data_IF_153383385277
#
_entry.id   IF_153383385277
#
_cell.length_a   1.000
_cell.length_b   1.000
_cell.length_c   1.000
_cell.angle_alpha   90.00
_cell.angle_beta   90.00
_cell.angle_gamma   90.00
#
_symmetry.space_group_name_H-M   'P 1'
#
loop_
_entity.id
_entity.type
_entity.pdbx_description
1 polymer ?
#
# COMPACT_ATOMS: atom_id res chain seq x y z
N UNK A 1 6.47 -13.55 -19.43
CA UNK A 1 5.70 -12.48 -19.48
C UNK A 1 6.01 -11.51 -17.97
N UNK A 2 4.61 -10.53 -18.19
CA UNK A 2 4.96 -9.62 -16.96
C UNK A 2 4.72 -9.86 -15.68
N UNK A 3 4.40 -11.22 -14.97
CA UNK A 3 4.15 -11.87 -13.84
C UNK A 3 4.82 -12.79 -13.47
N UNK A 4 6.03 -13.20 -14.28
CA UNK A 4 6.43 -14.38 -14.31
C UNK A 4 5.61 -16.17 -14.66
N UNK A 5 4.32 -16.23 -14.56
CA UNK A 5 3.55 -16.60 -14.60
C UNK A 5 2.47 -16.52 -15.71
N UNK A 6 1.68 -17.87 -16.08
CA UNK A 6 0.47 -17.74 -16.80
C UNK A 6 -0.96 -18.70 -16.24
N UNK A 7 -0.48 -19.27 -14.97
CA UNK A 7 -1.46 -19.48 -13.81
C UNK A 7 -2.90 -18.51 -13.97
N UNK A 8 -3.76 -19.64 -14.11
CA UNK A 8 -5.26 -19.06 -14.32
C UNK A 8 -5.55 -18.57 -12.27
N UNK A 9 -6.33 -17.56 -12.17
CA UNK A 9 -6.68 -16.98 -11.06
C UNK A 9 -5.72 -16.01 -10.60
N UNK A 10 -5.19 -15.23 -11.41
CA UNK A 10 -4.61 -14.28 -11.21
C UNK A 10 -5.35 -12.90 -11.65
N UNK A 11 -5.90 -11.98 -10.45
CA UNK A 11 -6.74 -11.34 -10.79
C UNK A 11 -6.91 -10.28 -11.80
N UNK A 12 -5.88 -9.84 -11.68
CA UNK A 12 -5.79 -8.60 -12.94
C UNK A 12 -6.31 -8.97 -14.47
N UNK A 13 -5.48 -10.64 -14.41
CA UNK A 13 -5.30 -11.41 -15.90
C UNK A 13 -6.72 -11.49 -15.85
N UNK A 14 -7.50 -11.74 -15.34
CA UNK A 14 -8.62 -12.44 -15.26
C UNK A 14 -9.76 -11.04 -15.79
N UNK A 15 -9.46 -10.15 -15.15
CA UNK A 15 -10.22 -9.10 -14.98
C UNK A 15 -10.26 -8.56 -16.25
N UNK A 16 -8.94 -8.04 -16.88
CA UNK A 16 -8.72 -7.25 -18.00
C UNK A 16 -7.33 -7.91 -19.10
N UNK A 17 -7.63 -8.89 -19.03
CA UNK A 17 -6.27 -9.41 -20.49
C UNK A 17 -6.95 -10.67 -20.96
N UNK A 18 -7.62 -11.75 -19.82
CA UNK A 18 -8.41 -12.67 -20.24
C UNK A 18 -9.65 -12.82 -21.11
N UNK A 19 -10.78 -11.97 -20.40
CA UNK A 19 -11.64 -11.36 -21.77
C UNK A 19 -11.18 -10.34 -23.06
N UNK A 20 -10.46 -9.91 -22.87
CA UNK A 20 -10.08 -9.16 -24.03
C UNK A 20 -9.75 -9.37 -25.42
N UNK A 21 -9.90 -8.10 -26.29
CA UNK A 21 -9.74 -8.74 -27.69
C UNK A 21 -8.22 -9.00 -28.02
N UNK A 22 -7.87 -10.01 -29.35
CA UNK A 22 -6.96 -9.85 -29.71
C UNK A 22 -5.87 -8.93 -30.36
N UNK A 23 -6.01 -7.34 -30.08
CA UNK A 23 -5.18 -6.61 -30.79
C UNK A 23 -5.34 -5.71 -29.83
N UNK A 24 -4.02 -4.98 -29.64
CA UNK A 24 -4.18 -3.45 -29.23
C UNK A 24 -3.91 -2.51 -30.22
N UNK A 25 -4.20 -1.35 -29.60
CA UNK A 25 -4.21 -0.10 -30.25
C UNK A 25 -3.49 0.60 -29.59
N UNK A 26 -2.29 1.70 -29.98
CA UNK A 26 -1.51 2.98 -29.81
C UNK A 26 -1.63 3.49 -30.70
N UNK A 27 -1.34 5.09 -30.01
CA UNK A 27 -1.29 6.30 -30.77
C UNK A 27 -1.53 7.18 -29.46
N UNK A 28 -1.51 8.37 -29.96
CA UNK A 28 -1.73 9.85 -29.12
C UNK A 28 -2.86 9.80 -28.39
N UNK A 29 -3.19 10.19 -27.43
CA UNK A 29 -4.14 10.29 -26.50
C UNK A 29 -4.10 11.68 -26.12
N UNK A 30 -5.19 12.57 -26.60
CA UNK A 30 -5.91 13.39 -25.67
C UNK A 30 -6.89 12.96 -25.12
N UNK A 31 -6.86 13.61 -23.73
CA UNK A 31 -8.19 13.51 -22.58
C UNK A 31 -8.19 14.75 -22.58
N UNK A 32 -9.68 14.85 -22.78
CA UNK A 32 -10.60 16.06 -23.27
C UNK A 32 -11.17 16.81 -21.82
N UNK A 33 -10.94 16.04 -20.84
CA UNK A 33 -11.71 16.35 -19.38
C UNK A 33 -10.84 15.73 -18.38
N UNK A 34 -10.23 16.74 -17.25
CA UNK A 34 -9.67 15.80 -16.22
C UNK A 34 -10.95 14.58 -15.40
N UNK A 35 -10.23 13.65 -15.08
CA UNK A 35 -10.98 12.43 -14.96
C UNK A 35 -11.59 12.76 -13.27
N UNK A 36 -12.89 12.25 -13.06
CA UNK A 36 -13.39 12.48 -11.78
C UNK A 36 -14.47 11.40 -11.49
N UNK A 37 -14.60 10.76 -10.48
CA UNK A 37 -14.97 9.29 -9.85
C UNK A 37 -16.57 9.62 -9.40
N UNK A 38 -16.45 10.93 -8.45
CA UNK A 38 -17.54 11.64 -8.29
C UNK A 38 -17.94 10.85 -6.54
N UNK A 39 -16.49 9.97 -6.25
CA UNK A 39 -16.74 8.79 -4.95
C UNK A 39 -17.39 9.38 -3.74
N UNK A 40 -16.74 10.78 -3.88
CA UNK A 40 -16.47 11.62 -2.51
C UNK A 40 -14.48 11.56 -2.02
N UNK A 41 -13.50 10.91 -2.78
CA UNK A 41 -12.75 10.87 -3.07
C UNK A 41 -11.97 11.92 -3.66
N UNK A 42 -11.89 12.18 -4.61
CA UNK A 42 -11.70 13.10 -5.82
C UNK A 42 -10.27 14.24 -5.35
N UNK A 43 -11.12 14.85 -4.09
CA UNK A 43 -10.28 15.52 -3.44
C UNK A 43 -8.65 14.82 -2.93
N UNK A 44 -8.60 13.42 -3.17
CA UNK A 44 -7.12 12.98 -2.80
C UNK A 44 -6.14 12.90 -4.15
N UNK A 45 -7.27 12.65 -5.26
CA UNK A 45 -6.45 12.47 -6.61
C UNK A 45 -5.53 13.83 -7.20
N UNK A 46 -5.15 13.75 -6.11
CA UNK A 46 -3.74 15.20 -6.97
C UNK A 46 -3.47 14.63 -8.08
N UNK A 47 -2.75 15.15 -8.70
CA UNK A 47 -1.81 14.69 -10.09
C UNK A 47 -0.49 14.75 -9.42
N UNK A 48 0.55 14.85 -10.20
CA UNK A 48 1.98 14.85 -9.95
C UNK A 48 2.42 16.08 -10.16
N UNK A 49 1.43 17.25 -10.79
CA UNK A 49 2.14 18.73 -10.84
C UNK A 49 1.12 18.95 -9.60
N UNK A 50 0.61 18.64 -9.08
CA UNK A 50 -0.61 19.38 -7.64
C UNK A 50 0.26 18.97 -6.49
N UNK A 51 0.78 17.57 -6.25
CA UNK A 51 1.95 16.68 -5.45
C UNK A 51 2.52 17.91 -5.18
N UNK A 52 4.05 18.24 -6.56
CA UNK A 52 4.76 19.14 -6.36
C UNK A 52 4.63 20.49 -6.11
N UNK A 53 3.59 20.73 -6.03
CA UNK A 53 3.03 22.30 -5.71
C UNK A 53 2.83 22.40 -4.15
N UNK A 54 2.53 21.09 -4.07
CA UNK A 54 1.64 20.88 -2.46
C UNK A 54 3.37 20.36 -1.71
N UNK A 55 4.36 19.75 -2.38
CA UNK A 55 5.45 19.64 -1.24
C UNK A 55 6.18 21.38 -1.52
N UNK A 56 6.20 22.01 -2.17
CA UNK A 56 6.92 23.48 -2.89
C UNK A 56 6.08 24.29 -1.75
N UNK A 57 4.76 24.15 -1.41
CA UNK A 57 4.39 24.67 -0.66
C UNK A 57 4.63 25.00 0.87
N UNK A 58 4.85 23.88 1.23
CA UNK A 58 5.24 22.73 2.36
C UNK A 58 6.48 23.23 2.60
N UNK A 59 7.46 23.82 1.56
CA UNK A 59 8.88 23.66 1.73
C UNK A 59 9.80 22.82 1.71
N UNK A 60 9.46 21.58 1.58
CA UNK A 60 10.13 20.11 1.53
C UNK A 60 11.18 19.95 1.15
N UNK A 61 12.28 19.68 2.06
CA UNK A 61 13.61 19.41 1.18
C UNK A 61 13.93 18.00 1.27
N UNK A 62 13.48 17.00 1.46
CA UNK A 62 13.24 15.73 1.38
C UNK A 62 11.85 15.66 0.60
N UNK A 63 11.06 14.69 -0.02
CA UNK A 63 10.15 13.73 -0.30
C UNK A 63 10.55 12.43 0.04
N UNK A 64 9.66 11.46 0.87
CA UNK A 64 9.75 9.88 0.89
C UNK A 64 8.10 9.59 0.99
N UNK A 65 8.12 8.12 -0.30
CA UNK A 65 6.73 7.99 -0.68
C UNK A 65 6.72 6.75 0.24
N UNK A 66 5.62 6.06 0.61
CA UNK A 66 5.09 5.15 0.76
C UNK A 66 3.96 4.74 0.26
N UNK A 67 4.12 3.79 -1.26
CA UNK A 67 3.34 2.95 -1.96
C UNK A 67 2.46 1.87 -1.01
N UNK A 68 1.11 1.84 -0.96
CA UNK A 68 0.02 1.00 -0.24
C UNK A 68 -0.85 0.46 -1.32
N UNK A 69 -1.53 -0.72 -0.76
CA UNK A 69 -2.77 -1.05 -1.17
C UNK A 69 -3.50 -1.60 0.05
N UNK A 70 -3.10 -1.81 1.41
CA UNK A 70 -3.19 -2.41 2.46
C UNK A 70 -3.81 -1.41 3.46
N UNK A 71 -4.92 -1.73 4.23
CA UNK A 71 -4.98 -1.00 5.85
C UNK A 71 -2.75 -0.36 6.33
N UNK A 72 -3.02 0.41 7.32
CA UNK A 72 -1.99 1.09 7.47
C UNK A 72 -2.02 0.34 8.80
N UNK A 73 -1.09 -0.51 9.49
CA UNK A 73 -0.51 -1.41 10.76
C UNK A 73 0.62 -0.23 11.24
N UNK A 74 0.67 -0.59 12.39
CA UNK A 74 2.13 -0.28 13.02
C UNK A 74 3.75 -0.77 12.84
N UNK A 75 3.85 -1.35 11.86
CA UNK A 75 4.74 -2.12 10.93
C UNK A 75 4.98 -1.12 9.93
N UNK A 76 4.02 -1.09 9.34
CA UNK A 76 3.78 0.23 8.20
C UNK A 76 4.83 1.44 8.96
N UNK A 77 3.76 2.16 10.00
CA UNK A 77 4.01 3.01 10.85
C UNK A 77 5.70 3.12 11.03
N UNK A 78 6.32 2.19 11.27
CA UNK A 78 7.76 2.08 12.17
C UNK A 78 8.77 1.83 10.68
N UNK A 79 8.77 1.95 9.27
CA UNK A 79 8.92 1.85 8.33
C UNK A 79 8.90 3.77 7.94
N UNK A 80 7.67 3.98 8.23
CA UNK A 80 7.56 5.78 7.70
C UNK A 80 8.25 6.74 8.91
N UNK A 81 8.05 6.26 9.83
CA UNK A 81 8.52 6.79 11.22
C UNK A 81 10.13 7.14 11.48
N UNK A 82 10.84 5.45 11.04
CA UNK A 82 12.20 5.20 11.04
C UNK A 82 12.95 6.03 9.50
N UNK A 83 12.24 5.84 8.30
CA UNK A 83 12.61 6.90 7.31
C UNK A 83 12.75 8.22 7.89
N UNK A 84 11.70 8.86 8.23
CA UNK A 84 11.26 10.38 8.54
C UNK A 84 12.72 10.35 9.57
N UNK A 85 13.48 9.82 10.42
CA UNK A 85 14.50 10.16 11.58
C UNK A 85 15.55 9.47 11.22
N UNK A 86 15.82 8.88 9.78
CA UNK A 86 17.14 8.66 9.04
C UNK A 86 17.11 10.28 8.10
N UNK A 87 16.39 9.99 7.20
CA UNK A 87 16.00 11.63 6.90
C UNK A 87 16.51 13.24 7.72
N UNK A 88 16.49 12.94 9.20
CA UNK A 88 16.61 14.20 9.57
C UNK A 88 17.95 13.97 10.22
N UNK A 89 18.58 12.50 10.43
CA UNK A 89 19.87 12.37 10.68
C UNK A 89 21.14 12.87 9.39
N UNK A 90 19.88 12.30 8.51
CA UNK A 90 21.23 12.69 7.09
C UNK A 90 20.85 14.30 6.75
N UNK A 91 20.74 15.36 7.82
CA UNK A 91 20.61 16.59 7.49
C UNK A 91 19.26 17.24 6.89
N UNK A 92 18.36 16.56 6.35
CA UNK A 92 17.31 16.85 6.25
C UNK A 92 16.46 17.89 7.03
N UNK A 93 15.74 18.89 6.91
CA UNK A 93 15.14 19.93 7.80
C UNK A 93 13.73 19.86 7.95
N UNK A 94 12.83 19.07 6.76
CA UNK A 94 11.76 19.31 6.90
C UNK A 94 11.30 18.25 5.58
N UNK A 95 11.96 16.53 5.68
CA UNK A 95 11.12 15.53 5.07
C UNK A 95 9.64 15.34 5.39
N UNK A 96 9.35 15.09 4.03
CA UNK A 96 7.63 14.80 4.13
C UNK A 96 7.42 13.26 3.62
N UNK A 97 6.48 12.64 4.21
CA UNK A 97 5.69 11.75 3.59
C UNK A 97 4.83 11.79 2.81
N UNK A 98 4.63 11.03 1.97
CA UNK A 98 3.69 10.80 0.63
C UNK A 98 3.25 9.85 0.82
N UNK A 99 2.16 9.94 2.22
CA UNK A 99 1.10 8.14 2.14
C UNK A 99 0.27 8.26 0.69
N UNK A 100 0.62 7.08 0.14
CA UNK A 100 0.19 7.58 -1.14
C UNK A 100 -0.82 5.80 -1.76
N UNK A 101 -1.68 5.79 -0.57
CA UNK A 101 -2.89 4.67 -1.25
C UNK A 101 -2.81 4.17 -2.77
N UNK A 102 -2.60 3.64 -3.14
CA UNK A 102 -3.69 3.01 -4.32
C UNK A 102 -5.13 2.74 -4.71
N UNK A 103 -5.47 3.66 -5.46
CA UNK A 103 -7.09 3.72 -5.50
C UNK A 103 -7.63 3.07 -7.40
N UNK A 104 -6.86 2.76 -8.14
CA UNK A 104 -7.72 2.01 -9.23
C UNK A 104 -8.12 0.58 -8.66
N UNK A 105 -8.10 -0.11 -9.66
CA UNK A 105 -8.95 -1.93 -8.95
C UNK A 105 -7.68 -2.81 -8.53
N UNK A 106 -8.26 -3.23 -7.63
CA UNK A 106 -7.36 -3.85 -6.60
C UNK A 106 -8.81 -5.56 -6.60
N UNK A 107 -8.26 -6.76 -6.61
CA UNK A 107 -9.08 -8.06 -6.00
C UNK A 107 -9.85 -7.91 -5.29
N UNK A 108 -10.58 -8.86 -4.75
CA UNK A 108 -11.95 -8.81 -4.63
C UNK A 108 -11.64 -8.92 -3.05
N UNK A 109 -10.75 -9.79 -2.12
CA UNK A 109 -10.63 -10.00 -0.79
C UNK A 109 -9.66 -8.35 -0.29
N UNK A 110 -8.99 -7.90 -1.06
CA UNK A 110 -8.17 -6.51 -0.68
C UNK A 110 -9.71 -5.55 -0.51
N UNK A 111 -9.40 -4.65 1.13
CA UNK A 111 -10.09 -3.77 1.70
C UNK A 111 -10.24 -2.68 0.53
N UNK A 112 -11.60 -2.33 0.65
CA UNK A 112 -12.19 -1.14 -0.38
C UNK A 112 -10.90 0.57 -0.25
N UNK A 113 -11.44 0.84 -0.98
CA UNK A 113 -10.81 2.21 -1.18
C UNK A 113 -11.25 3.03 -0.02
N UNK A 114 -12.26 3.39 0.08
CA UNK A 114 -13.01 3.87 0.92
C UNK A 114 -12.35 3.59 2.52
N UNK A 115 -12.91 2.55 2.62
CA UNK A 115 -12.90 1.62 3.98
C UNK A 115 -11.42 2.55 4.47
N UNK A 116 -9.95 1.93 3.54
CA UNK A 116 -9.09 2.07 3.56
C UNK A 116 -8.45 3.74 3.81
N UNK A 117 -9.03 4.96 3.20
CA UNK A 117 -9.14 6.34 3.37
C UNK A 117 -9.42 6.14 4.51
N UNK A 118 -10.93 5.98 5.01
CA UNK A 118 -10.88 6.18 6.38
C UNK A 118 -10.08 5.83 7.66
N UNK A 119 -9.74 4.52 7.33
CA UNK A 119 -8.97 4.12 8.19
C UNK A 119 -7.34 4.71 8.20
N UNK A 120 -6.88 5.14 7.20
CA UNK A 120 -5.84 6.07 7.09
C UNK A 120 -5.76 7.21 8.20
N UNK A 121 -7.29 8.20 7.50
CA UNK A 121 -7.64 8.98 9.13
C UNK A 121 -7.78 8.57 10.33
N UNK A 122 -7.75 7.39 10.64
CA UNK A 122 -7.65 7.59 12.23
C UNK A 122 -5.99 7.41 12.20
N UNK A 123 -5.42 6.97 11.53
CA UNK A 123 -3.90 6.38 11.67
C UNK A 123 -3.57 7.70 12.02
N UNK A 124 -3.72 8.91 11.32
CA UNK A 124 -2.87 10.05 11.46
C UNK A 124 -3.75 11.09 12.62
N UNK A 125 -5.42 10.90 12.73
CA UNK A 125 -5.63 11.35 14.04
C UNK A 125 -5.15 11.02 15.26
N UNK A 126 -4.59 9.74 15.56
CA UNK A 126 -4.37 8.84 16.40
C UNK A 126 -2.55 9.40 16.85
N UNK A 127 -2.15 10.08 15.52
CA UNK A 127 -0.82 10.60 16.15
C UNK A 127 0.44 9.34 15.65
N UNK A 128 -0.35 8.17 14.85
CA UNK A 128 0.86 7.10 14.83
C UNK A 128 1.68 7.63 13.33
N UNK A 129 0.82 8.68 12.43
CA UNK A 129 1.74 9.68 11.23
C UNK A 129 1.90 10.84 11.65
N UNK A 130 2.24 11.64 11.73
CA UNK A 130 2.34 13.16 11.87
C UNK A 130 1.69 13.83 10.66
N UNK A 131 0.29 14.44 11.02
CA UNK A 131 -0.10 15.03 9.98
C UNK A 131 -0.04 16.43 9.32
N UNK A 132 0.87 16.97 10.07
CA UNK A 132 1.89 18.31 9.61
C UNK A 132 2.82 17.65 8.50
N UNK A 133 3.44 17.12 8.72
CA UNK A 133 4.78 16.45 7.97
C UNK A 133 4.71 14.98 6.98
N UNK A 134 2.85 14.90 6.53
CA UNK A 134 2.46 13.74 5.74
C UNK A 134 1.17 14.09 4.54
N UNK A 135 1.69 14.19 4.05
CA UNK A 135 0.31 14.33 2.62
C UNK A 135 0.10 13.20 2.26
N UNK A 136 -1.60 12.88 2.29
CA UNK A 136 -2.16 11.66 1.63
C UNK A 136 -2.89 12.12 0.49
N UNK A 137 -2.68 11.35 -0.28
CA UNK A 137 -3.27 11.31 -1.87
C UNK A 137 -3.34 9.74 -2.63
N UNK A 138 -4.49 9.81 -3.29
CA UNK A 138 -4.96 8.27 -4.23
C UNK A 138 -3.83 8.51 -5.19
N UNK A 139 -3.27 7.36 -5.74
CA UNK A 139 -2.63 6.95 -6.22
C UNK A 139 -3.45 6.28 -7.81
N UNK A 140 -4.15 6.85 -9.35
CA UNK A 140 -5.04 6.73 -9.56
C UNK A 140 -4.75 4.78 -10.52
N UNK A 141 -3.49 4.50 -10.35
CA UNK A 141 -3.19 2.94 -10.83
C UNK A 141 -3.92 2.26 -11.20
N UNK A 142 -4.77 1.47 -11.78
CA UNK A 142 -4.86 -0.21 -11.40
C UNK A 142 -3.79 -1.15 -10.94
N UNK A 143 -4.17 -2.02 -9.65
CA UNK A 143 -2.90 -2.92 -8.91
C UNK A 143 -2.67 -4.55 -10.05
N UNK A 144 -1.45 -4.43 -10.43
CA UNK A 144 -1.29 -5.66 -11.31
C UNK A 144 -1.36 -7.07 -11.04
N UNK A 145 -0.61 -6.87 -9.10
CA UNK A 145 -0.10 -8.09 -8.31
C UNK A 145 0.80 -8.56 -9.14
N UNK A 146 1.62 -7.76 -9.98
CA UNK A 146 3.03 -8.20 -10.30
C UNK A 146 4.85 -8.28 -10.37
N UNK A 147 4.45 -8.03 -8.55
CA UNK A 147 5.63 -8.35 -7.76
C UNK A 147 6.74 -7.53 -8.53
N UNK A 148 8.26 -8.18 -8.44
CA UNK A 148 9.18 -6.92 -8.79
C UNK A 148 9.38 -6.19 -10.51
N UNK A 149 8.12 -6.57 -11.23
CA UNK A 149 7.98 -6.01 -12.09
C UNK A 149 7.35 -4.36 -11.74
N UNK A 150 6.17 -4.67 -11.02
CA UNK A 150 5.11 -3.89 -11.04
C UNK A 150 5.91 -2.68 -9.76
N UNK A 151 6.60 -3.36 -8.87
CA UNK A 151 7.24 -2.37 -7.70
C UNK A 151 8.18 -0.91 -8.85
N UNK A 152 8.72 -1.85 -10.20
CA UNK A 152 9.37 -0.01 -10.62
C UNK A 152 8.27 0.67 -11.28
N UNK A 153 6.97 0.23 -11.66
CA UNK A 153 6.10 1.05 -12.18
C UNK A 153 5.92 2.35 -10.76
N UNK A 154 5.32 1.21 -9.54
CA UNK A 154 5.22 2.17 -8.57
C UNK A 154 5.83 3.20 -8.17
N UNK A 155 7.60 2.63 -8.02
CA UNK A 155 8.55 4.08 -7.95
C UNK A 155 8.25 4.91 -8.91
N UNK A 156 8.77 4.90 -10.06
CA UNK A 156 8.54 5.43 -11.61
C UNK A 156 7.27 6.41 -11.22
N UNK A 157 6.36 6.39 -10.79
CA UNK A 157 5.35 7.52 -10.94
C UNK A 157 5.45 7.97 -9.74
N UNK A 158 6.19 7.76 -8.75
CA UNK A 158 6.37 8.66 -7.63
C UNK A 158 7.64 9.41 -7.48
N UNK A 159 8.70 8.61 -8.32
CA UNK A 159 9.64 10.20 -9.11
C UNK A 159 8.69 11.09 -9.77
N UNK A 160 7.90 11.11 -10.90
CA UNK A 160 7.37 11.55 -11.71
C UNK A 160 6.30 12.76 -10.66
N UNK A 161 5.76 12.07 -9.51
CA UNK A 161 4.93 13.16 -8.58
C UNK A 161 6.37 14.03 -7.89
N UNK A 162 7.40 13.67 -7.72
CA UNK A 162 8.19 14.81 -6.86
C UNK A 162 8.96 14.02 -5.54
N UNK A 163 8.81 12.48 -5.29
CA UNK A 163 9.47 11.71 -4.15
C UNK A 163 10.83 12.09 -4.87
N UNK A 164 11.78 11.71 -3.76
CA UNK A 164 13.14 11.65 -4.01
C UNK A 164 13.71 10.40 -3.23
N UNK A 165 12.89 10.11 -2.25
CA UNK A 165 13.34 8.47 -1.81
C UNK A 165 11.95 7.63 -1.54
N UNK A 166 12.47 6.31 -1.95
CA UNK A 166 10.99 5.09 -2.16
C UNK A 166 11.30 4.15 -1.03
N UNK A 167 9.91 4.16 -0.42
CA UNK A 167 10.43 2.88 1.09
C UNK A 167 9.30 2.10 0.07
N UNK A 168 10.26 1.05 0.42
CA UNK A 168 10.34 -0.53 0.16
C UNK A 168 10.55 -1.49 1.02
N UNK A 169 9.17 -2.46 1.45
CA UNK A 169 9.58 -3.77 1.70
C UNK A 169 9.56 -4.67 1.69
N UNK A 170 9.18 -6.28 2.30
CA UNK A 170 8.95 -7.23 1.46
C UNK A 170 8.09 -7.34 0.80
N UNK A 171 8.32 -8.41 0.06
CA UNK A 171 7.34 -9.07 -1.20
C UNK A 171 6.05 -7.52 -2.14
N UNK A 172 7.12 -6.59 -2.55
CA UNK A 172 6.54 -5.45 -2.92
C UNK A 172 5.54 -5.41 -3.99
N UNK A 173 3.93 -5.36 -4.42
CA UNK A 173 3.01 -5.57 -5.13
C UNK A 173 2.97 -7.01 -5.40
N UNK A 174 3.17 -8.22 -4.63
CA UNK A 174 3.04 -9.23 -4.64
C UNK A 174 1.65 -9.41 -3.72
N UNK A 175 1.62 -11.32 -4.32
CA UNK A 175 0.43 -12.31 -3.81
C UNK A 175 0.66 -13.35 -3.52
N UNK A 176 -0.11 -14.46 -3.14
CA UNK A 176 0.27 -15.47 -2.95
C UNK A 176 -0.30 -15.99 -4.25
N UNK A 177 0.34 -17.53 -4.68
CA UNK A 177 0.13 -18.05 -6.07
C UNK A 177 -1.28 -18.36 -6.36
N UNK A 178 -1.73 -18.28 -6.78
CA UNK A 178 -3.61 -18.64 -6.97
C UNK A 178 -3.60 -20.20 -6.43
N UNK A 179 -2.98 -21.44 -7.44
CA UNK A 179 -2.72 -22.58 -7.37
C UNK A 179 -2.06 -23.19 -6.72
N UNK A 180 -0.85 -22.57 -6.16
CA UNK A 180 -0.13 -23.46 -5.31
C UNK A 180 0.05 -22.72 -4.15
N UNK A 181 0.16 -23.68 -2.51
CA UNK A 181 0.55 -22.60 -1.13
C UNK A 181 1.84 -22.13 -1.20
N UNK A 182 2.26 -20.96 -1.91
CA UNK A 182 2.99 -20.15 -2.06
C UNK A 182 3.14 -18.52 -2.15
N UNK A 183 4.32 -17.97 -1.99
CA UNK A 183 3.94 -16.46 -2.42
C UNK A 183 4.20 -16.80 -4.37
N UNK A 184 3.81 -15.98 -4.98
CA UNK A 184 4.21 -15.58 -6.52
C UNK A 184 5.31 -15.30 -6.57
N UNK A 185 6.07 -14.47 -5.50
CA UNK A 185 7.41 -14.13 -5.99
C UNK A 185 8.01 -14.37 -4.90
N UNK A 186 9.51 -14.22 -5.08
CA UNK A 186 10.42 -14.16 -4.12
C UNK A 186 10.80 -12.91 -2.71
N UNK A 187 10.86 -13.19 -1.81
CA UNK A 187 9.81 -11.26 -0.79
C UNK A 187 11.08 -10.41 -1.30
N UNK A 188 12.35 -10.59 -1.61
CA UNK A 188 13.60 -10.14 -1.49
C UNK A 188 13.53 -9.72 -2.79
N UNK A 189 12.85 -10.21 -3.82
CA UNK A 189 13.43 -9.81 -5.48
C UNK A 189 12.88 -8.41 -5.60
N UNK A 190 11.62 -7.83 -5.64
CA UNK A 190 11.30 -6.49 -5.51
C UNK A 190 12.25 -5.33 -5.00
N UNK A 191 13.19 -5.30 -3.97
CA UNK A 191 13.96 -4.81 -3.67
C UNK A 191 15.71 -4.46 -4.66
N UNK A 192 15.88 -5.84 -4.49
CA UNK A 192 16.46 -6.70 -5.55
C UNK A 192 16.83 -5.75 -6.86
N UNK A 193 15.51 -5.91 -7.52
CA UNK A 193 15.17 -5.06 -8.61
C UNK A 193 14.91 -3.97 -8.73
N UNK A 194 14.72 -3.27 -7.69
CA UNK A 194 14.50 -1.55 -7.71
C UNK A 194 16.08 -1.40 -7.35
N UNK A 195 16.44 -1.33 -7.05
CA UNK A 195 17.80 -1.06 -6.49
C UNK A 195 19.12 -1.14 -8.16
N UNK A 196 18.44 -2.02 -9.43
CA UNK A 196 19.37 -2.19 -9.97
C UNK A 196 17.97 -1.58 -11.51
N UNK A 197 17.33 -1.55 -11.25
CA UNK A 197 16.06 -0.56 -12.64
C UNK A 197 16.70 0.30 -13.56
N UNK A 198 17.00 0.27 -14.90
CA UNK A 198 17.12 1.62 -15.34
C UNK A 198 16.64 2.52 -15.25
N UNK A 199 17.01 3.82 -15.25
CA UNK A 199 15.66 5.42 -15.28
C UNK A 199 15.56 5.28 -13.36
N UNK A 200 15.50 5.06 -12.82
CA UNK A 200 15.04 5.16 -11.49
C UNK A 200 16.76 5.13 -10.61
N UNK A 201 18.09 5.81 -11.71
CA UNK A 201 18.81 5.87 -10.24
C UNK A 201 18.92 7.33 -9.59
N UNK A 202 18.04 8.22 -9.39
CA UNK A 202 18.00 9.43 -8.74
C UNK A 202 17.01 8.84 -7.91
N UNK A 203 16.21 8.05 -7.71
CA UNK A 203 15.62 7.50 -6.76
C UNK A 203 16.43 7.04 -5.42
N UNK A 204 16.31 7.14 -4.24
CA UNK A 204 16.99 7.04 -3.08
C UNK A 204 16.09 6.14 -2.55
N UNK A 205 16.79 4.60 -2.96
CA UNK A 205 15.79 3.52 -2.68
C UNK A 205 15.92 2.72 -0.41
N UNK A 206 15.30 3.41 -0.10
CA UNK A 206 15.62 3.05 1.60
C UNK A 206 14.62 1.35 1.16
N UNK A 207 15.51 0.62 1.59
CA UNK A 207 15.40 -0.66 1.92
C UNK A 207 15.07 -1.17 3.38
N UNK A 208 14.22 -1.79 4.03
CA UNK A 208 13.44 -2.16 5.19
C UNK A 208 14.12 -3.81 5.51
N UNK A 209 14.27 -3.67 6.40
CA UNK A 209 14.24 -5.11 7.12
C UNK A 209 12.48 -5.19 7.40
N UNK A 210 12.61 -6.87 7.74
CA UNK A 210 10.72 -7.00 7.75
C UNK A 210 10.24 -6.34 9.33
N UNK A 211 9.61 -6.28 9.14
CA UNK A 211 8.85 -5.22 10.56
C UNK A 211 7.84 -6.96 11.19
N UNK A 212 7.72 -6.49 12.25
CA UNK A 212 6.65 -8.28 13.21
C UNK A 212 6.59 -7.59 14.56
N UNK A 213 5.62 -7.96 15.35
CA UNK A 213 5.27 -7.87 16.36
C UNK A 213 6.00 -8.35 17.59
N UNK A 214 6.69 -7.66 18.26
CA UNK A 214 7.74 -7.88 19.25
C UNK A 214 6.98 -8.20 20.33
N UNK A 215 6.91 -9.95 21.04
CA UNK A 215 5.66 -10.08 22.21
C UNK A 215 6.40 -9.71 23.23
N UNK A 216 7.61 -9.42 23.68
CA UNK A 216 7.95 -9.27 25.00
C UNK A 216 8.11 -7.37 24.97
N UNK A 217 8.42 -6.98 23.81
CA UNK A 217 8.53 -5.15 23.94
C UNK A 217 7.09 -4.99 23.45
N UNK A 218 6.43 -5.15 23.26
CA UNK A 218 4.58 -4.97 22.93
C UNK A 218 4.45 -4.29 22.23
N UNK A 219 5.43 -4.06 20.91
CA UNK A 219 4.92 -3.18 19.82
C UNK A 219 5.63 -3.59 18.84
N UNK A 220 5.33 -3.05 17.19
CA UNK A 220 6.04 -3.03 15.68
C UNK A 220 7.80 -2.86 16.37
N UNK A 221 8.26 -4.12 16.05
CA UNK A 221 9.93 -3.94 15.91
C UNK A 221 9.94 -4.38 14.97
N UNK A 222 11.92 -4.04 14.03
CA UNK A 222 12.30 -4.36 12.95
C UNK A 222 12.11 -6.00 13.52
N UNK A 223 12.58 -6.88 12.87
CA UNK A 223 12.93 -8.63 13.10
C UNK A 223 14.26 -8.88 13.04
N UNK A 224 14.59 -9.71 14.55
CA UNK A 224 15.70 -9.84 15.00
C UNK A 224 15.88 -11.33 14.52
N UNK A 225 16.57 -12.31 13.89
CA UNK A 225 16.83 -13.59 13.58
C UNK A 225 17.48 -14.05 15.11
N UNK A 226 18.16 -13.60 15.55
CA UNK A 226 18.77 -14.12 17.05
C UNK A 226 17.44 -14.70 18.03
N UNK A 227 16.77 -13.61 18.11
CA UNK A 227 15.75 -13.63 18.73
C UNK A 227 14.26 -14.16 18.53
N UNK A 228 14.31 -14.61 16.84
CA UNK A 228 12.97 -15.21 16.52
C UNK A 228 11.98 -15.41 16.95
N UNK A 229 11.95 -16.00 18.49
CA UNK A 229 10.92 -16.84 19.05
C UNK A 229 9.89 -15.51 19.49
N UNK A 230 10.48 -14.42 19.64
CA UNK A 230 9.65 -13.40 20.24
C UNK A 230 9.32 -12.36 19.31
N UNK A 231 9.15 -12.81 17.92
CA UNK A 231 8.40 -12.18 16.90
C UNK A 231 6.71 -12.80 16.28
N UNK A 232 6.10 -12.18 16.50
CA UNK A 232 4.74 -12.61 15.83
C UNK A 232 4.19 -12.03 14.56
N UNK A 233 4.37 -12.84 13.70
CA UNK A 233 3.88 -12.20 11.96
C UNK A 233 2.51 -12.67 11.80
N UNK A 234 1.81 -11.50 11.57
CA UNK A 234 0.69 -11.24 11.80
C UNK A 234 0.04 -11.09 9.68
N UNK A 235 -0.42 -12.08 9.60
CA UNK A 235 -0.55 -12.13 7.90
C UNK A 235 -1.94 -11.05 7.30
N UNK A 236 -2.15 -10.54 6.59
CA UNK A 236 -2.86 -9.87 6.25
C UNK A 236 -4.55 -10.79 6.34
N UNK A 237 -4.19 -12.20 6.11
CA UNK A 237 -5.10 -13.02 5.83
C UNK A 237 -5.69 -13.02 7.69
N UNK A 238 -4.50 -12.96 8.30
CA UNK A 238 -4.94 -13.33 10.01
C UNK A 238 -6.00 -12.59 10.44
N UNK A 239 -5.01 -10.70 10.30
CA UNK A 239 -5.90 -9.73 10.42
C UNK A 239 -7.05 -9.70 10.19
N UNK A 240 -7.68 -10.62 8.97
CA UNK A 240 -8.96 -10.04 8.54
C UNK A 240 -9.83 -11.08 9.45
N UNK A 241 -9.10 -12.74 9.71
CA UNK A 241 -9.55 -13.47 10.66
C UNK A 241 -9.86 -12.49 11.96
N UNK A 242 -9.52 -11.92 12.79
CA UNK A 242 -9.32 -10.88 13.60
C UNK A 242 -10.40 -10.23 13.61
N UNK A 243 -10.50 -9.31 12.66
CA UNK A 243 -11.96 -8.56 12.26
C UNK A 243 -12.93 -9.30 12.10
N UNK A 244 -13.34 -10.21 11.60
CA UNK A 244 -14.12 -10.82 11.11
C UNK A 244 -14.42 -12.15 12.36
N UNK A 245 -14.07 -12.36 13.42
CA UNK A 245 -14.21 -13.15 14.65
C UNK A 245 -14.30 -11.96 15.94
N UNK A 246 -14.30 -10.90 15.83
CA UNK A 246 -14.37 -10.10 16.72
C UNK A 246 -13.02 -10.14 17.89
N UNK A 247 -12.34 -10.60 17.68
CA UNK A 247 -11.16 -10.58 17.92
C UNK A 247 -9.95 -9.56 17.90
N UNK A 248 -9.10 -9.05 18.96
CA UNK A 248 -8.51 -7.76 18.50
C UNK A 248 -7.11 -8.33 18.14
N UNK A 249 -6.12 -7.71 17.57
CA UNK A 249 -4.82 -7.92 17.56
C UNK A 249 -4.00 -7.44 18.69
N UNK A 250 -2.61 -7.76 18.72
CA UNK A 250 -2.27 -7.72 20.09
C UNK A 250 -1.94 -6.61 20.35
N UNK A 251 -2.33 -5.58 21.08
CA UNK A 251 -2.11 -3.88 21.43
C UNK A 251 -0.75 -3.51 20.78
N UNK A 252 -0.43 -2.36 20.23
CA UNK A 252 0.51 -2.22 19.44
C UNK A 252 0.44 -2.80 17.87
N UNK A 253 -0.37 -3.55 17.51
CA UNK A 253 -0.05 -4.29 16.07
C UNK A 253 -0.52 -3.35 15.23
N UNK A 254 -1.71 -2.19 15.79
CA UNK A 254 -2.59 -1.19 14.77
C UNK A 254 -3.21 0.12 15.86
N UNK A 255 -3.26 0.99 15.55
CA UNK A 255 -4.15 2.29 16.57
C UNK A 255 -5.36 1.74 16.74
N UNK A 256 -5.98 1.97 17.77
CA UNK A 256 -7.19 1.30 18.31
C UNK A 256 -8.40 2.59 16.81
N UNK A 257 -8.28 3.11 16.48
CA UNK A 257 -9.08 3.94 15.40
C UNK A 257 -8.80 3.76 14.43
N UNK A 258 -8.00 3.25 13.72
CA UNK A 258 -7.46 2.39 12.66
C UNK A 258 -8.38 1.02 12.70
N UNK A 259 -7.96 -0.06 13.77
CA UNK A 259 -8.83 -0.91 14.19
C UNK A 259 -10.32 -1.08 13.86
N UNK A 260 -11.16 -0.15 14.62
CA UNK A 260 -12.65 -0.13 14.68
C UNK A 260 -12.96 0.16 13.09
N UNK A 261 -12.66 0.94 12.86
CA UNK A 261 -12.93 1.09 11.04
C UNK A 261 -13.20 -0.43 10.23
N UNK A 262 -11.73 -1.20 10.55
CA UNK A 262 -11.70 -2.61 9.89
C UNK A 262 -12.49 -3.55 10.58
N UNK A 263 -13.02 -3.66 11.88
CA UNK A 263 -14.12 -4.45 12.49
C UNK A 263 -15.74 -3.89 11.87
N UNK A 264 -15.67 -2.49 11.75
CA UNK A 264 -17.02 -2.32 11.46
C UNK A 264 -17.23 -2.72 9.84
N UNK A 265 -16.36 -2.46 8.86
CA UNK A 265 -16.31 -2.93 7.85
C UNK A 265 -16.22 -4.64 7.65
N UNK A 266 -15.58 -5.26 8.08
CA UNK A 266 -15.99 -6.83 8.16
C UNK A 266 -17.34 -7.10 8.95
N UNK A 267 -18.18 -6.77 9.97
CA UNK A 267 -19.30 -7.19 10.86
C UNK A 267 -20.44 -6.26 9.74
N UNK A 268 -20.16 -5.42 8.68
CA UNK A 268 -21.14 -5.11 7.68
C UNK A 268 -21.13 -6.15 6.82
N UNK A 269 -20.08 -6.54 6.15
CA UNK A 269 -19.54 -7.20 5.03
C UNK A 269 -20.24 -8.77 5.27
N UNK A 270 -19.98 -9.16 6.82
CA UNK A 270 -21.05 -10.46 7.50
C UNK A 270 -22.80 -10.45 7.39
N UNK A 271 -22.65 -8.96 7.86
CA UNK A 271 -24.78 -8.60 7.57
C UNK A 271 -25.29 -8.64 6.63
N UNK A 272 -24.05 -8.31 5.56
CA UNK A 272 -24.82 -8.57 3.75
C UNK A 272 -24.83 -9.96 3.65
N UNK A 273 -23.87 -10.76 3.97
CA UNK A 273 -23.82 -11.77 3.30
C UNK A 273 -24.88 -13.27 4.32
N UNK A 274 -25.45 -12.36 5.45
CA UNK A 274 -26.32 -13.66 6.17
C UNK A 274 -27.71 -12.86 6.09
N UNK A 275 -27.58 -11.92 5.28
CA UNK A 275 -28.89 -11.63 4.84
C UNK A 275 -29.87 -12.39 3.24
N UNK A 276 -30.21 -13.62 3.31
CA UNK A 276 -30.89 -14.01 2.16
C UNK A 276 -31.20 -12.74 0.69
N UNK A 277 -30.50 -13.33 -0.51
CA UNK A 277 -30.97 -12.08 -1.39
C UNK A 277 -32.98 -12.29 -1.26
N UNK A 278 -33.30 -11.79 -1.26
CA UNK A 278 -34.57 -11.16 -1.33
C UNK A 278 -34.49 -11.47 -2.86
N UNK A 279 -35.44 -13.08 -2.88
CA UNK A 279 -35.98 -13.01 -4.43
C UNK A 279 -37.32 -12.02 -4.86
N UNK A 280 -36.60 -11.31 -6.20
CA UNK A 280 -37.57 -10.41 -6.75
C UNK A 280 -38.31 -11.41 -7.93
N UNK A 281 -39.49 -11.77 -7.24
CA UNK A 281 -40.41 -12.45 -8.30
C UNK A 281 -41.02 -11.56 -9.33
#
# INVERSE_FOLDING_TARGET
GTRGTTAPGLPYVEEFIAPAGNWLLGGDLEVLKPIKYNDGLDHYRLSPKQLRKEFDRRQADAVFAFQLRNPVHNGHALLMNDTRRRLLEMGYKNPILLLHPLGGFTKADDVPLDVRMEQHSKVLEDGVLDPETTIVAVFPSPMHYAGPTEVQWHAKARVNAGANFYIVGRDPAGMGHPTEKRDLYDPDHGKKVLSMAPGLEKLNILPFRVAAYDTVAKKMAFFDPSRSKDFLFISGTKMRTYARTGENPPDGFMCPGGWEVLVKHYERLQAEEATPAAVSA
#
